data_IF_522527973823
#
_entry.id   IF_522527973823
#
_cell.length_a   1.000
_cell.length_b   1.000
_cell.length_c   1.000
_cell.angle_alpha   90.00
_cell.angle_beta   90.00
_cell.angle_gamma   90.00
#
_symmetry.space_group_name_H-M   'P 1'
#
loop_
_entity.id
_entity.type
_entity.pdbx_description
1 polymer ?
#
# COMPACT_ATOMS: atom_id res chain seq x y z
N UNK A 1 56.93 32.49 -54.42
CA UNK A 1 55.88 31.54 -54.30
C UNK A 1 56.46 30.57 -53.21
N UNK A 2 55.02 30.76 -51.91
CA UNK A 2 55.36 30.46 -50.78
C UNK A 2 54.69 28.77 -50.12
N UNK A 3 55.18 27.78 -49.89
CA UNK A 3 54.89 26.61 -49.97
C UNK A 3 54.27 26.21 -49.05
N UNK A 4 53.08 26.76 -48.04
CA UNK A 4 52.93 25.97 -47.02
C UNK A 4 53.08 24.78 -46.26
N UNK A 5 53.64 24.62 -45.76
CA UNK A 5 54.20 23.43 -45.02
C UNK A 5 52.96 23.07 -44.06
N UNK A 6 51.99 22.49 -45.09
CA UNK A 6 50.66 22.14 -43.47
C UNK A 6 51.56 21.00 -42.83
N UNK A 7 51.37 20.93 -41.31
CA UNK A 7 52.05 20.33 -40.27
C UNK A 7 51.53 19.30 -40.25
N UNK A 8 51.32 18.25 -40.45
CA UNK A 8 51.09 17.35 -40.13
C UNK A 8 50.50 15.99 -38.96
N UNK A 9 50.80 17.44 -37.83
CA UNK A 9 50.68 16.84 -36.32
C UNK A 9 49.33 17.56 -36.00
N UNK A 10 48.90 18.50 -36.59
CA UNK A 10 47.95 19.13 -35.94
C UNK A 10 47.10 17.94 -36.29
N UNK A 11 46.47 17.68 -37.80
CA UNK A 11 45.54 16.86 -38.27
C UNK A 11 45.14 15.80 -37.44
N UNK A 12 46.60 15.18 -36.98
CA UNK A 12 45.99 13.85 -35.91
C UNK A 12 45.78 14.17 -34.57
N UNK A 13 46.25 14.97 -33.93
CA UNK A 13 45.75 15.91 -32.65
C UNK A 13 44.22 15.92 -32.52
N UNK A 14 43.82 16.74 -33.86
CA UNK A 14 42.08 17.31 -33.64
C UNK A 14 41.45 16.22 -33.81
N UNK A 15 41.46 14.99 -34.82
CA UNK A 15 40.79 14.06 -34.78
C UNK A 15 40.66 13.04 -33.51
N UNK A 16 41.82 13.10 -32.77
CA UNK A 16 41.90 12.13 -31.47
C UNK A 16 41.09 12.82 -30.59
N UNK A 17 41.26 14.45 -30.66
CA UNK A 17 40.35 15.28 -29.36
C UNK A 17 38.91 15.24 -30.03
N UNK A 18 38.53 15.38 -31.29
CA UNK A 18 36.90 14.86 -31.47
C UNK A 18 36.55 13.40 -30.82
N UNK A 19 37.05 12.40 -31.29
CA UNK A 19 36.69 11.27 -30.91
C UNK A 19 36.69 10.89 -29.37
N UNK A 20 37.65 11.46 -28.46
CA UNK A 20 36.91 11.34 -27.50
C UNK A 20 35.97 12.28 -26.73
N UNK A 21 35.87 13.36 -27.62
CA UNK A 21 34.31 14.04 -27.06
C UNK A 21 33.38 13.08 -27.42
N UNK A 22 33.70 12.65 -28.70
CA UNK A 22 31.96 11.80 -29.16
C UNK A 22 31.87 10.50 -28.07
N UNK A 23 33.10 9.70 -27.92
CA UNK A 23 32.91 9.13 -26.44
C UNK A 23 31.69 9.25 -25.47
N UNK A 24 32.49 10.36 -24.67
CA UNK A 24 32.14 11.05 -23.72
C UNK A 24 31.08 11.60 -23.59
N UNK A 25 30.29 11.96 -24.41
CA UNK A 25 28.64 12.68 -24.51
C UNK A 25 28.35 11.14 -24.93
N UNK A 26 27.91 10.35 -25.83
CA UNK A 26 27.56 9.24 -25.70
C UNK A 26 27.72 8.07 -24.77
N UNK A 27 28.71 8.21 -23.77
CA UNK A 27 28.43 7.54 -22.52
C UNK A 27 27.78 8.24 -21.53
N UNK A 28 27.71 9.62 -21.57
CA UNK A 28 26.98 10.53 -20.60
C UNK A 28 25.45 10.42 -21.36
N UNK A 29 25.39 10.44 -22.10
CA UNK A 29 23.68 10.32 -22.72
C UNK A 29 23.11 8.98 -22.59
N UNK A 30 24.04 7.69 -22.79
CA UNK A 30 23.63 6.14 -22.12
C UNK A 30 23.77 6.25 -20.40
N UNK A 31 24.27 7.00 -19.83
CA UNK A 31 24.19 6.77 -18.26
C UNK A 31 22.86 7.49 -17.54
N UNK A 32 22.88 8.31 -18.56
CA UNK A 32 21.49 9.69 -18.08
C UNK A 32 19.79 9.16 -18.48
N UNK A 33 20.39 8.41 -19.38
CA UNK A 33 19.12 7.31 -19.99
C UNK A 33 18.71 6.09 -19.12
N UNK A 34 19.63 5.52 -18.72
CA UNK A 34 20.10 4.74 -17.67
C UNK A 34 19.90 4.91 -16.27
N UNK A 35 20.15 6.04 -16.04
CA UNK A 35 19.49 6.97 -14.89
C UNK A 35 17.92 7.54 -14.31
N UNK A 36 17.14 7.30 -15.90
CA UNK A 36 15.79 7.29 -16.08
C UNK A 36 15.34 6.51 -16.27
N UNK A 37 15.92 5.39 -16.67
CA UNK A 37 15.15 4.04 -16.60
C UNK A 37 14.96 3.52 -15.26
N UNK A 38 15.74 4.30 -14.06
CA UNK A 38 15.68 3.46 -12.61
C UNK A 38 14.88 4.36 -12.07
N UNK A 39 14.38 5.11 -12.11
CA UNK A 39 13.51 6.47 -11.52
C UNK A 39 11.80 5.84 -11.31
N UNK A 40 11.71 4.56 -11.88
CA UNK A 40 10.01 4.11 -12.31
C UNK A 40 10.25 2.64 -11.08
N UNK A 41 10.48 2.46 -9.75
CA UNK A 41 10.42 1.57 -9.13
C UNK A 41 8.97 0.52 -9.93
N UNK A 42 9.41 0.06 -9.98
CA UNK A 42 7.90 -1.42 -11.15
C UNK A 42 7.82 -2.25 -9.59
N UNK A 43 6.05 -2.08 -8.68
CA UNK A 43 5.59 -2.24 -7.86
C UNK A 43 5.87 -3.59 -8.39
N UNK A 44 6.23 -4.81 -7.59
CA UNK A 44 5.93 -6.58 -7.17
C UNK A 44 4.22 -6.73 -8.12
N UNK A 45 3.96 -7.55 -8.33
CA UNK A 45 1.90 -8.04 -8.65
C UNK A 45 1.70 -8.13 -7.41
N UNK A 46 1.71 -8.53 -6.47
CA UNK A 46 1.76 -8.43 -5.24
C UNK A 46 2.15 -8.32 -3.96
N UNK A 47 1.66 -8.03 -3.04
CA UNK A 47 2.11 -7.07 -1.37
C UNK A 47 1.25 -8.21 -0.75
N UNK A 48 2.48 -8.30 0.81
CA UNK A 48 2.29 -8.49 1.95
C UNK A 48 1.68 -10.02 1.97
N UNK A 49 3.02 -10.79 1.20
CA UNK A 49 2.84 -12.67 1.43
C UNK A 49 2.15 -13.00 -0.14
N UNK A 50 2.26 -12.10 -1.08
CA UNK A 50 0.83 -12.43 -1.63
C UNK A 50 -0.42 -12.02 -1.34
N UNK A 51 -0.71 -11.93 0.01
CA UNK A 51 -2.03 -11.35 0.34
C UNK A 51 -2.85 -10.12 -0.98
N UNK A 52 -1.96 -9.35 -1.03
CA UNK A 52 -3.02 -8.07 -1.77
C UNK A 52 -2.30 -7.83 -3.34
N UNK A 53 -3.49 -7.28 -4.50
CA UNK A 53 -2.49 -7.04 -5.36
C UNK A 53 -2.01 -5.64 -5.36
N UNK A 54 -1.09 -5.74 -5.61
CA UNK A 54 -0.10 -4.11 -5.78
C UNK A 54 -1.11 -2.91 -6.47
N UNK A 55 -2.07 -3.23 -7.56
CA UNK A 55 -2.19 -1.89 -8.14
C UNK A 55 -3.97 -1.52 -7.40
N UNK A 56 -4.27 -2.25 -6.67
CA UNK A 56 -5.09 -2.13 -5.43
C UNK A 56 -4.65 -0.64 -4.26
N UNK A 57 -3.10 -1.07 -3.66
CA UNK A 57 -2.21 0.09 -2.62
C UNK A 57 -1.44 0.78 -3.76
N UNK A 58 -1.32 0.97 -5.50
CA UNK A 58 -0.88 1.81 -5.81
C UNK A 58 -1.50 3.19 -6.19
N UNK A 59 -2.50 3.51 -5.84
CA UNK A 59 -3.58 4.67 -6.18
C UNK A 59 -3.07 5.13 -4.93
N UNK A 60 -2.66 4.83 -3.69
CA UNK A 60 -2.54 5.77 -2.60
C UNK A 60 -0.95 5.93 -2.61
N UNK A 61 -0.15 5.20 -3.18
CA UNK A 61 1.13 6.11 -3.19
C UNK A 61 1.03 6.93 -4.44
N UNK A 62 0.10 7.23 -5.46
CA UNK A 62 0.54 8.28 -6.45
C UNK A 62 1.51 8.41 -7.32
N UNK A 63 2.06 9.24 -7.46
CA UNK A 63 3.31 9.43 -8.01
C UNK A 63 4.96 9.36 -7.11
N UNK A 64 4.41 8.69 -5.97
CA UNK A 64 5.82 8.82 -5.42
C UNK A 64 6.95 7.71 -5.98
N UNK A 65 8.05 8.53 -5.95
CA UNK A 65 9.08 7.77 -6.16
C UNK A 65 9.78 7.13 -5.15
N UNK A 66 10.86 6.03 -5.22
CA UNK A 66 12.21 5.32 -4.77
C UNK A 66 12.06 3.83 -4.18
N UNK A 67 12.42 3.44 -4.08
CA UNK A 67 11.90 1.72 -3.66
C UNK A 67 11.29 1.64 -2.41
N UNK A 68 10.44 0.76 -2.92
CA UNK A 68 9.33 -0.03 -2.46
C UNK A 68 9.85 -0.88 -0.80
N UNK A 69 9.66 -0.77 0.25
CA UNK A 69 10.32 -1.31 1.46
C UNK A 69 8.64 -2.07 1.59
N UNK A 70 8.97 -3.33 2.36
CA UNK A 70 7.88 -4.12 2.29
C UNK A 70 8.06 -5.14 3.95
N UNK A 71 7.33 -4.73 4.80
CA UNK A 71 7.96 -5.70 5.99
C UNK A 71 6.54 -6.19 6.75
N UNK A 72 6.99 -7.57 6.89
CA UNK A 72 5.72 -8.36 7.37
C UNK A 72 6.04 -8.84 9.10
N UNK A 73 5.15 -8.56 9.92
CA UNK A 73 5.32 -9.24 11.72
C UNK A 73 4.31 -10.36 11.56
N UNK A 74 4.84 -11.76 11.78
CA UNK A 74 4.18 -12.46 12.45
C UNK A 74 3.60 -13.48 11.31
N UNK A 75 4.60 -13.06 10.33
CA UNK A 75 4.16 -14.12 8.89
C UNK A 75 2.73 -13.88 8.38
N UNK A 76 2.22 -12.61 8.21
CA UNK A 76 1.18 -12.35 7.60
C UNK A 76 0.78 -12.49 6.08
N UNK A 77 -0.21 -13.38 5.99
CA UNK A 77 -1.29 -13.07 6.20
C UNK A 77 -1.61 -13.97 7.34
N UNK A 78 -0.82 -14.84 7.79
CA UNK A 78 -0.71 -15.87 9.30
C UNK A 78 -2.27 -16.89 9.03
N UNK A 79 -1.38 -17.92 9.77
CA UNK A 79 -2.65 -18.74 10.21
C UNK A 79 -3.17 -18.06 11.47
N UNK A 80 -4.44 -18.16 11.43
CA UNK A 80 -5.02 -17.92 13.17
C UNK A 80 -4.80 -18.50 14.35
N UNK A 81 -3.16 -18.00 14.45
CA UNK A 81 -2.48 -18.85 15.27
C UNK A 81 -3.06 -19.10 16.96
N UNK A 82 -3.08 -20.14 17.57
CA UNK A 82 -4.12 -20.47 18.54
C UNK A 82 -3.66 -18.91 20.09
N UNK A 83 -2.90 -18.23 19.30
CA UNK A 83 -2.79 -17.16 20.68
C UNK A 83 -3.82 -15.55 20.36
N UNK A 84 -4.49 -16.25 20.90
CA UNK A 84 -5.62 -14.83 20.76
C UNK A 84 -4.91 -13.33 21.49
N UNK A 85 -5.66 -12.65 20.30
CA UNK A 85 -4.96 -10.87 20.49
C UNK A 85 -3.53 -10.47 20.02
N UNK A 86 -3.11 -11.51 19.66
CA UNK A 86 -1.79 -11.51 18.47
C UNK A 86 -2.17 -10.77 17.31
N UNK A 87 -1.92 -9.91 16.94
CA UNK A 87 -2.25 -9.21 15.15
C UNK A 87 -0.57 -9.66 14.51
N UNK A 88 -1.44 -9.99 13.66
CA UNK A 88 -0.20 -9.89 11.92
C UNK A 88 -0.26 -8.72 11.38
N UNK A 89 0.86 -8.22 11.11
CA UNK A 89 0.92 -6.32 10.20
C UNK A 89 1.50 -7.19 9.10
N UNK A 90 1.02 -6.33 8.00
CA UNK A 90 1.87 -5.58 6.79
C UNK A 90 2.33 -4.66 6.55
N UNK A 91 3.18 -4.03 6.80
CA UNK A 91 3.73 -2.62 6.38
C UNK A 91 4.63 -2.69 4.73
N UNK A 92 3.50 -1.47 4.20
CA UNK A 92 4.13 -1.10 3.03
C UNK A 92 4.45 0.40 2.70
N UNK A 93 5.75 0.87 2.35
CA UNK A 93 6.26 2.06 1.98
C UNK A 93 6.48 2.08 0.42
N UNK A 94 6.49 3.26 -0.02
CA UNK A 94 7.47 4.13 -1.33
C UNK A 94 7.45 5.69 -1.02
N UNK A 95 8.46 6.33 -0.80
CA UNK A 95 9.34 6.83 -0.39
C UNK A 95 8.36 7.81 0.81
N UNK A 96 7.59 8.76 0.55
CA UNK A 96 7.11 9.09 2.38
C UNK A 96 5.98 8.75 2.55
N UNK A 97 4.89 7.68 1.71
CA UNK A 97 3.81 7.43 1.62
C UNK A 97 3.94 5.73 2.31
N UNK A 98 3.28 5.60 3.43
CA UNK A 98 2.96 3.97 3.56
C UNK A 98 1.51 3.64 4.15
N UNK A 99 1.41 2.50 3.93
CA UNK A 99 0.29 1.73 4.12
C UNK A 99 0.15 0.24 4.44
N UNK A 100 -0.26 0.07 5.67
CA UNK A 100 -0.23 -0.73 6.63
C UNK A 100 -1.63 -1.89 6.60
N UNK A 101 -1.44 -2.94 6.99
CA UNK A 101 -2.74 -3.93 7.57
C UNK A 101 -2.41 -4.18 8.78
N UNK A 102 -3.39 -4.53 9.75
CA UNK A 102 -3.14 -5.62 10.94
C UNK A 102 -4.40 -5.97 10.47
N UNK A 103 -3.80 -7.37 10.70
CA UNK A 103 -5.08 -8.42 11.23
C UNK A 103 -5.15 -9.37 12.20
N UNK A 104 -6.19 -9.42 13.11
CA UNK A 104 -6.29 -10.55 14.26
C UNK A 104 -7.68 -11.29 14.34
N UNK A 105 -7.23 -12.34 15.26
CA UNK A 105 -8.47 -12.95 15.35
C UNK A 105 -8.91 -12.71 16.79
N UNK A 106 -10.34 -12.38 16.67
CA UNK A 106 -11.05 -12.02 18.05
C UNK A 106 -11.88 -12.85 18.36
N UNK A 107 -11.83 -13.80 19.87
CA UNK A 107 -12.98 -14.58 20.22
C UNK A 107 -14.72 -14.25 20.30
N UNK A 108 -14.19 -13.04 20.37
CA UNK A 108 -16.27 -11.94 20.90
C UNK A 108 -14.94 -10.30 20.35
N UNK A 109 -16.44 -9.95 19.37
CA UNK A 109 -16.20 -8.88 19.01
C UNK A 109 -17.06 -7.39 19.72
N UNK A 110 -16.80 -6.49 20.16
CA UNK A 110 -17.51 -5.69 21.09
C UNK A 110 -18.52 -5.00 19.99
N UNK A 111 -19.96 -5.44 20.62
CA UNK A 111 -21.22 -5.23 19.56
C UNK A 111 -21.25 -3.86 19.20
N UNK A 112 -22.43 -4.33 17.65
CA UNK A 112 -22.02 -2.93 17.19
C UNK A 112 -22.86 -1.32 17.84
N UNK A 113 -23.92 -1.75 18.36
CA UNK A 113 -24.13 -0.86 19.09
C UNK A 113 -23.92 0.09 20.29
N UNK A 114 -23.22 -1.08 20.96
CA UNK A 114 -21.87 0.21 21.97
C UNK A 114 -20.90 0.70 20.66
N UNK A 115 -20.58 0.06 19.91
CA UNK A 115 -19.10 0.58 19.37
C UNK A 115 -19.63 1.73 18.63
N UNK A 116 -20.69 1.92 18.18
CA UNK A 116 -21.51 3.25 17.22
C UNK A 116 -21.76 4.40 18.89
N UNK A 117 -21.88 4.34 19.79
CA UNK A 117 -22.36 5.14 20.77
C UNK A 117 -21.03 5.60 21.26
N UNK A 118 -19.69 5.18 21.12
CA UNK A 118 -18.45 5.32 21.28
C UNK A 118 -17.52 6.52 20.58
N UNK A 119 -17.63 5.81 19.06
CA UNK A 119 -17.02 6.43 17.91
C UNK A 119 -17.75 7.80 17.35
N UNK A 120 -16.84 8.30 16.69
CA UNK A 120 -17.26 9.39 16.32
C UNK A 120 -17.41 9.26 14.70
N UNK A 121 -16.64 8.30 13.80
CA UNK A 121 -17.04 8.07 12.84
C UNK A 121 -16.87 6.66 12.67
N UNK A 122 -18.18 6.01 12.47
CA UNK A 122 -18.48 4.48 12.14
C UNK A 122 -18.56 4.16 10.50
N UNK A 123 -17.28 2.83 10.73
CA UNK A 123 -17.50 2.44 8.98
C UNK A 123 -18.11 0.94 9.10
N UNK A 124 -18.90 0.69 8.27
CA UNK A 124 -19.81 -0.42 7.65
C UNK A 124 -19.44 -1.08 6.35
N UNK A 125 -19.45 -2.19 6.36
CA UNK A 125 -19.41 -3.19 5.17
C UNK A 125 -19.95 -4.12 4.88
N UNK A 126 -21.55 -4.47 4.47
CA UNK A 126 -22.46 -5.06 4.94
C UNK A 126 -22.38 -5.40 6.12
N UNK A 127 -21.71 -7.24 6.84
CA UNK A 127 -22.44 -7.29 7.78
C UNK A 127 -20.88 -6.92 8.88
N UNK A 128 -20.01 -6.38 8.73
CA UNK A 128 -18.80 -6.18 8.96
C UNK A 128 -18.98 -4.27 9.11
N UNK A 129 -18.74 -4.13 10.65
CA UNK A 129 -18.56 -2.65 10.83
C UNK A 129 -17.35 -2.27 11.79
N UNK A 130 -17.07 -0.90 11.88
CA UNK A 130 -15.94 -0.71 12.30
C UNK A 130 -16.05 0.88 12.81
N UNK A 131 -15.12 1.33 12.79
CA UNK A 131 -14.23 2.88 13.31
C UNK A 131 -13.60 3.43 12.36
N UNK A 132 -13.58 4.78 11.72
CA UNK A 132 -13.13 5.68 11.21
C UNK A 132 -11.87 6.65 12.24
N UNK A 133 -10.66 6.73 12.64
CA UNK A 133 -9.60 7.36 13.13
C UNK A 133 -9.16 8.67 12.11
N UNK A 134 -10.15 9.51 12.04
CA UNK A 134 -9.68 10.63 10.79
C UNK A 134 -7.89 11.12 11.63
N UNK A 135 -7.49 11.17 12.84
CA UNK A 135 -6.32 12.14 13.27
C UNK A 135 -5.21 11.03 12.95
N UNK A 136 -5.38 9.84 13.17
CA UNK A 136 -4.71 8.37 12.61
C UNK A 136 -4.80 7.66 10.87
N UNK A 137 -5.47 8.29 10.38
CA UNK A 137 -5.90 8.19 8.78
C UNK A 137 -6.06 6.38 8.64
N UNK A 138 -6.73 6.07 9.70
CA UNK A 138 -7.20 4.42 10.04
C UNK A 138 -8.56 4.19 9.97
N UNK A 139 -8.61 3.12 9.15
CA UNK A 139 -10.18 2.54 9.30
C UNK A 139 -10.06 0.88 9.98
N UNK A 140 -10.94 0.91 10.49
CA UNK A 140 -11.03 -0.98 11.27
C UNK A 140 -12.47 -1.28 10.81
N UNK A 141 -12.24 -2.54 10.78
CA UNK A 141 -13.60 -3.17 10.59
C UNK A 141 -13.31 -4.51 11.07
N UNK A 142 -14.34 -5.04 11.67
CA UNK A 142 -15.11 -6.65 12.53
C UNK A 142 -15.91 -6.85 11.35
N UNK A 143 -15.27 -8.08 10.91
CA UNK A 143 -16.38 -8.83 10.03
C UNK A 143 -16.64 -10.64 10.96
N UNK A 144 -17.57 -10.59 10.96
CA UNK A 144 -18.31 -12.18 11.52
C UNK A 144 -17.26 -13.19 10.57
N UNK A 145 -16.80 -13.75 11.78
CA UNK A 145 -15.78 -15.02 10.94
C UNK A 145 -15.88 -16.40 11.73
N UNK A 146 -17.27 -16.74 12.21
CA UNK A 146 -17.39 -18.52 12.97
C UNK A 146 -16.82 -18.96 12.15
N UNK A 147 -16.28 -19.59 13.32
CA UNK A 147 -15.86 -21.46 13.24
C UNK A 147 -16.57 -21.98 14.50
N UNK A 148 -16.01 -23.42 14.38
CA UNK A 148 -16.78 -24.65 14.91
C UNK A 148 -16.68 -24.50 16.27
N UNK A 149 -15.57 -24.11 16.64
CA UNK A 149 -15.26 -23.81 17.90
C UNK A 149 -15.59 -22.63 18.59
N UNK A 150 -15.74 -21.96 17.73
CA UNK A 150 -15.89 -20.03 18.40
C UNK A 150 -17.05 -19.15 17.09
N UNK A 151 -17.96 -19.66 17.88
CA UNK A 151 -19.61 -19.25 16.88
C UNK A 151 -19.22 -17.55 16.44
N UNK A 152 -18.64 -17.42 17.96
CA UNK A 152 -18.52 -15.34 17.84
C UNK A 152 -17.66 -14.81 17.34
N UNK A 153 -16.55 -15.95 16.97
CA UNK A 153 -15.34 -15.35 16.47
C UNK A 153 -15.53 -14.05 15.16
N UNK A 154 -14.70 -13.12 15.41
CA UNK A 154 -14.51 -12.21 14.75
C UNK A 154 -13.47 -11.52 13.88
N UNK A 155 -13.09 -11.90 12.32
CA UNK A 155 -11.75 -11.07 11.67
C UNK A 155 -11.96 -9.34 11.94
N UNK A 156 -10.53 -9.06 12.94
CA UNK A 156 -10.62 -7.26 13.38
C UNK A 156 -9.54 -7.23 11.92
N UNK A 157 -9.73 -6.51 11.40
CA UNK A 157 -8.45 -5.82 10.97
C UNK A 157 -8.98 -4.75 10.33
N UNK A 158 -7.07 -3.86 10.59
CA UNK A 158 -7.13 -2.18 10.35
C UNK A 158 -6.29 -1.66 9.33
N UNK A 159 -6.96 -0.84 8.69
CA UNK A 159 -6.07 -0.38 7.43
C UNK A 159 -5.62 1.09 7.49
N UNK A 160 -4.64 1.72 7.61
CA UNK A 160 -3.96 2.77 7.49
C UNK A 160 -2.95 2.56 6.49
N UNK A 161 -3.28 4.32 6.50
CA UNK A 161 -2.36 5.15 5.47
C UNK A 161 -2.25 6.11 5.89
N UNK A 162 -0.36 6.61 5.33
CA UNK A 162 0.29 8.20 5.77
C UNK A 162 0.09 8.31 4.70
N UNK A 163 -0.41 9.43 4.15
CA UNK A 163 -0.97 9.99 2.74
C UNK A 163 -0.04 11.49 2.92
N UNK A 164 1.15 11.79 2.82
CA UNK A 164 1.57 12.78 2.75
C UNK A 164 1.10 13.68 1.64
N UNK A 165 0.99 14.80 1.46
CA UNK A 165 0.35 15.80 0.65
C UNK A 165 -1.05 15.20 -0.33
N UNK A 166 -1.73 14.77 0.18
CA UNK A 166 -3.24 14.47 -0.20
C UNK A 166 -4.29 15.19 0.47
N UNK A 167 -5.09 15.69 -0.25
CA UNK A 167 -6.24 16.35 0.46
C UNK A 167 -6.77 15.90 1.45
N UNK A 168 -7.61 16.25 2.30
CA UNK A 168 -8.63 15.75 3.45
C UNK A 168 -9.22 14.72 2.78
N UNK A 169 -10.60 15.00 1.74
CA UNK A 169 -11.18 14.16 0.89
C UNK A 169 -10.55 12.90 0.00
N UNK A 170 -9.58 13.15 -0.78
CA UNK A 170 -8.94 12.81 -1.67
C UNK A 170 -8.35 11.04 -0.87
N UNK A 171 -7.80 11.11 0.38
CA UNK A 171 -6.90 10.29 0.85
C UNK A 171 -8.44 9.23 1.32
N UNK A 172 -8.96 9.77 2.45
CA UNK A 172 -10.13 8.86 2.97
C UNK A 172 -10.96 8.00 1.81
N UNK A 173 -11.21 8.69 0.77
CA UNK A 173 -11.98 8.09 -0.50
C UNK A 173 -10.83 6.84 -0.72
N UNK A 174 -9.88 7.03 -1.25
CA UNK A 174 -8.97 5.95 -1.63
C UNK A 174 -8.80 4.93 -0.62
N UNK A 175 -8.48 5.38 1.01
CA UNK A 175 -8.47 4.44 1.74
C UNK A 175 -9.47 3.78 2.27
N UNK A 176 -11.20 4.28 1.85
CA UNK A 176 -12.24 3.91 2.19
C UNK A 176 -12.13 2.11 1.17
N UNK A 177 -11.75 2.42 -0.03
CA UNK A 177 -11.49 1.46 -1.02
C UNK A 177 -10.65 0.52 -0.94
N UNK A 178 -9.78 0.96 -0.34
CA UNK A 178 -8.56 -0.30 0.05
C UNK A 178 -9.13 -0.91 1.16
N UNK A 179 -9.78 -0.38 2.22
CA UNK A 179 -10.48 -0.68 2.94
C UNK A 179 -11.44 -1.90 3.02
N UNK A 180 -12.46 -1.79 1.73
CA UNK A 180 -13.36 -2.85 1.24
C UNK A 180 -12.58 -3.47 0.46
N UNK A 181 -11.27 -3.68 -0.26
CA UNK A 181 -10.94 -4.68 -0.99
C UNK A 181 -9.95 -5.68 0.19
N UNK A 182 -9.26 -4.91 1.04
CA UNK A 182 -8.64 -5.44 2.15
C UNK A 182 -9.71 -6.82 2.51
N UNK A 183 -10.64 -5.96 3.16
CA UNK A 183 -11.69 -6.82 4.10
C UNK A 183 -12.24 -8.03 3.56
N UNK A 184 -12.78 -7.87 2.07
CA UNK A 184 -12.90 -8.88 1.54
C UNK A 184 -11.86 -10.07 0.69
N UNK A 185 -10.90 -9.88 0.37
CA UNK A 185 -9.61 -10.45 0.13
C UNK A 185 -9.30 -11.27 1.43
N UNK A 186 -8.92 -10.22 2.41
CA UNK A 186 -8.81 -11.26 3.90
C UNK A 186 -9.63 -12.02 4.12
N UNK A 187 -11.50 -12.24 4.18
CA UNK A 187 -12.41 -12.76 4.85
C UNK A 187 -13.07 -13.59 3.79
N UNK A 188 -12.74 -13.53 2.31
CA UNK A 188 -13.18 -14.90 1.46
C UNK A 188 -12.29 -15.58 1.09
N UNK A 189 -10.91 -14.96 0.80
CA UNK A 189 -10.13 -15.80 -0.09
C UNK A 189 -8.71 -16.34 1.36
N UNK A 190 -8.34 -15.67 2.36
CA UNK A 190 -7.57 -15.88 3.44
C UNK A 190 -8.04 -16.15 4.28
N UNK A 191 -9.04 -16.41 5.26
CA UNK A 191 -9.53 -16.49 6.44
C UNK A 191 -11.15 -17.68 6.16
N UNK A 192 -11.46 -17.34 4.90
CA UNK A 192 -12.64 -18.09 4.52
C UNK A 192 -13.63 -18.01 5.40
N UNK A 193 -14.16 -16.82 5.94
CA UNK A 193 -15.41 -16.47 6.87
C UNK A 193 -16.49 -16.81 6.10
N UNK A 194 -17.28 -18.13 6.55
CA UNK A 194 -18.74 -18.16 6.37
C UNK A 194 -19.50 -17.55 6.48
N UNK A 195 -20.08 -16.49 5.42
CA UNK A 195 -21.01 -15.60 4.74
C UNK A 195 -20.42 -14.24 4.64
N UNK A 196 -18.85 -14.10 4.10
CA UNK A 196 -17.50 -13.22 3.81
C UNK A 196 -18.15 -13.49 2.32
N UNK A 197 -18.52 -14.26 1.31
CA UNK A 197 -18.93 -13.90 -0.31
C UNK A 197 -20.63 -12.82 -0.30
N UNK A 198 -21.44 -12.69 0.67
CA UNK A 198 -22.34 -11.73 1.24
C UNK A 198 -21.70 -10.44 1.23
N UNK A 199 -20.31 -9.85 1.46
CA UNK A 199 -19.73 -8.81 1.35
C UNK A 199 -19.83 -7.76 0.31
N UNK A 200 -20.47 -6.65 0.48
CA UNK A 200 -20.99 -5.72 -0.53
C UNK A 200 -19.34 -5.34 -1.66
N UNK A 201 -19.53 -5.08 -2.94
CA UNK A 201 -18.33 -4.99 -3.55
C UNK A 201 -18.17 -3.46 -2.88
N UNK A 202 -17.02 -2.79 -3.27
CA UNK A 202 -16.46 -1.40 -3.16
C UNK A 202 -15.95 -1.46 -1.82
N UNK A 203 -16.21 0.28 -1.83
CA UNK A 203 -15.87 1.18 -0.51
C UNK A 203 -16.38 0.51 0.41
N UNK A 204 -15.69 0.77 1.78
CA UNK A 204 -16.30 0.82 2.82
C UNK A 204 -17.05 2.32 3.22
N UNK A 205 -18.39 2.22 3.62
CA UNK A 205 -19.37 3.47 4.65
C UNK A 205 -18.97 3.94 5.78
N UNK A 206 -18.26 5.32 5.73
CA UNK A 206 -18.24 6.24 6.58
C UNK A 206 -19.45 6.90 6.91
N UNK A 207 -20.12 6.82 7.92
CA UNK A 207 -20.68 7.66 8.71
C UNK A 207 -20.47 8.25 10.03
N UNK A 208 -21.39 9.70 10.74
CA UNK A 208 -20.83 10.09 12.25
C UNK A 208 -21.33 8.73 13.29
N UNK A 209 -20.96 8.59 13.86
CA UNK A 209 -21.33 8.04 15.26
C UNK A 209 -21.95 8.68 16.59
N UNK A 210 -22.29 7.90 17.24
CA UNK A 210 -22.72 8.56 18.22
C UNK A 210 -22.25 9.34 19.61
N UNK A 211 -20.83 9.25 19.26
CA UNK A 211 -19.73 9.26 20.53
C UNK A 211 -18.89 10.77 20.19
N UNK A 212 -19.84 11.43 19.43
CA UNK A 212 -18.60 13.08 19.33
C UNK A 212 -19.87 13.76 19.99
N UNK A 213 -19.79 13.93 21.43
CA UNK A 213 -20.19 14.63 22.21
C UNK A 213 -19.03 15.57 22.62
#
# INVERSE_FOLDING_TARGET
>A
MDSGQRNPWIGKRLVLLCGILVVAVGASLVWWQQSRAQGKTALPSRLCNDTFSSAEVKSLYGESEGALKQDTIRGFPGAFGDTPGLGVVCETSLGNRSVNFRVKHMRWGKPKKELMGEVEYVTELGSGYGDYNKDRGEISLRIPCPSSETPTATLYMKVGATLAGAGPGEGVSKLKRLAGYAARTLAQNVYKCKGADELPEGPVHIRRGEGSR
#
